data_IF_989357394865
#
_entry.id   IF_989357394865
#
_cell.length_a   1.000
_cell.length_b   1.000
_cell.length_c   1.000
_cell.angle_alpha   90.00
_cell.angle_beta   90.00
_cell.angle_gamma   90.00
#
_symmetry.space_group_name_H-M   'P 1'
#
loop_
_entity.id
_entity.type
_entity.pdbx_description
1 polymer ?
#
# COMPACT_ATOMS: atom_id res chain seq x y z
N UNK A 1 -9.02 3.46 2.08
CA UNK A 1 -9.06 2.39 3.28
C UNK A 1 -10.41 2.29 4.07
N UNK A 2 -10.35 1.35 4.65
CA UNK A 2 -11.88 1.43 4.86
C UNK A 2 -11.74 0.64 6.89
N UNK A 3 -10.24 0.44 7.23
CA UNK A 3 -10.43 0.02 8.54
C UNK A 3 -10.97 1.50 9.40
N UNK A 4 -11.90 1.78 9.88
CA UNK A 4 -12.05 3.02 11.31
C UNK A 4 -12.19 2.18 12.21
N UNK A 5 -12.33 1.14 12.78
CA UNK A 5 -12.54 0.59 14.10
C UNK A 5 -11.54 -0.72 13.78
N UNK A 6 -10.88 -1.00 14.84
CA UNK A 6 -10.10 -2.53 14.67
C UNK A 6 -10.42 -2.86 16.05
N UNK A 7 -11.38 -4.31 16.07
CA UNK A 7 -12.29 -4.63 17.26
C UNK A 7 -13.01 -3.91 18.11
N UNK A 8 -12.97 -3.87 19.40
CA UNK A 8 -13.67 -2.96 20.57
C UNK A 8 -13.00 -1.82 20.71
N UNK A 9 -12.00 -1.78 20.64
CA UNK A 9 -10.67 -0.90 21.49
C UNK A 9 -9.97 -0.06 20.94
N UNK A 10 -10.24 -0.23 19.50
CA UNK A 10 -9.13 0.93 18.31
C UNK A 10 -9.64 1.58 17.96
N UNK A 11 -9.97 3.02 17.63
CA UNK A 11 -10.17 3.95 16.32
C UNK A 11 -9.11 4.05 15.55
N UNK A 12 -8.68 3.46 14.15
CA UNK A 12 -8.16 4.00 13.32
C UNK A 12 -7.64 5.96 13.32
N UNK A 13 -6.58 6.04 13.37
CA UNK A 13 -6.18 7.44 13.23
C UNK A 13 -6.81 7.85 11.66
N UNK A 14 -7.43 9.37 11.93
CA UNK A 14 -7.96 9.37 10.24
C UNK A 14 -6.98 9.86 9.65
N UNK A 15 -5.17 10.39 10.02
CA UNK A 15 -4.45 10.44 9.07
C UNK A 15 -3.86 9.53 8.51
N UNK A 16 -4.16 8.18 9.20
CA UNK A 16 -3.83 6.76 8.14
C UNK A 16 -4.69 6.59 7.34
N UNK A 17 -5.94 7.02 7.44
CA UNK A 17 -6.91 6.32 6.26
C UNK A 17 -6.70 7.63 4.84
N UNK A 18 -6.64 8.51 5.43
CA UNK A 18 -6.44 9.62 4.48
C UNK A 18 -5.33 9.75 3.81
N UNK A 19 -4.01 9.59 4.51
CA UNK A 19 -2.60 8.97 3.64
C UNK A 19 -3.11 8.01 3.01
N UNK A 20 -3.68 6.48 3.24
CA UNK A 20 -4.09 5.43 2.44
C UNK A 20 -4.61 5.46 1.30
N UNK A 21 -5.80 6.68 1.44
CA UNK A 21 -6.45 6.62 0.50
C UNK A 21 -6.03 7.90 -0.95
N UNK A 22 -5.27 8.67 -0.41
CA UNK A 22 -4.65 9.79 -0.94
C UNK A 22 -3.36 8.23 -1.98
N UNK A 23 -3.00 7.97 -1.31
CA UNK A 23 -1.94 6.73 -2.45
C UNK A 23 -2.68 6.19 -3.06
N UNK A 24 -3.83 5.32 -2.76
CA UNK A 24 -4.72 4.60 -3.37
C UNK A 24 -5.49 5.50 -4.85
N UNK A 25 -5.21 6.76 -4.19
CA UNK A 25 -6.37 7.89 -5.81
C UNK A 25 -4.71 8.27 -6.78
N UNK A 26 -3.38 8.23 -5.88
CA UNK A 26 -2.62 8.69 -6.76
C UNK A 26 -2.04 7.18 -7.70
N UNK A 27 -2.23 6.02 -7.17
CA UNK A 27 -2.31 5.10 -8.02
C UNK A 27 -3.07 4.82 -9.33
N UNK A 28 -4.27 4.79 -8.61
CA UNK A 28 -5.17 4.62 -10.07
C UNK A 28 -6.70 5.60 -9.71
N UNK A 29 -7.15 6.44 -10.96
CA UNK A 29 -6.57 6.25 -12.15
C UNK A 29 -4.96 7.06 -12.47
N UNK A 30 -4.64 8.04 -11.46
CA UNK A 30 -3.97 8.98 -11.37
C UNK A 30 -2.60 8.61 -12.16
N UNK A 31 -1.67 7.50 -11.70
CA UNK A 31 -0.09 7.56 -12.37
C UNK A 31 -0.33 6.95 -13.38
N UNK A 32 -1.10 6.68 -14.21
CA UNK A 32 -0.97 5.69 -15.26
C UNK A 32 -2.01 6.69 -16.92
N UNK A 33 -2.87 7.25 -16.21
CA UNK A 33 -3.55 8.20 -16.82
C UNK A 33 -2.94 9.59 -17.29
N UNK A 34 -2.32 10.10 -19.05
CA UNK A 34 -1.84 11.00 -19.40
C UNK A 34 -2.64 12.57 -19.31
N UNK A 35 -4.35 11.98 -19.49
CA UNK A 35 -5.25 13.43 -19.34
C UNK A 35 -5.12 13.70 -17.86
N UNK A 36 -4.94 13.42 -16.88
CA UNK A 36 -4.94 13.87 -15.44
C UNK A 36 -4.52 14.60 -14.86
N UNK A 37 -2.70 14.96 -15.28
CA UNK A 37 -1.90 16.08 -14.73
C UNK A 37 -1.30 15.84 -15.98
N UNK A 38 -1.44 16.96 -16.93
CA UNK A 38 -0.75 17.72 -18.22
C UNK A 38 0.23 17.97 -17.79
N UNK A 39 0.41 18.66 -16.31
CA UNK A 39 1.16 19.92 -16.17
C UNK A 39 2.77 18.81 -15.76
N UNK A 40 2.69 17.56 -15.52
CA UNK A 40 3.63 16.53 -14.94
C UNK A 40 4.10 16.63 -16.43
N UNK A 41 3.34 16.22 -17.58
CA UNK A 41 3.82 16.10 -18.82
C UNK A 41 4.93 16.90 -19.12
N UNK A 42 4.23 18.33 -19.42
CA UNK A 42 4.96 19.42 -19.70
C UNK A 42 6.32 19.14 -18.94
N UNK A 43 6.91 19.04 -18.02
CA UNK A 43 7.47 18.67 -16.56
C UNK A 43 8.33 17.32 -16.89
N UNK A 44 8.32 16.71 -17.84
CA UNK A 44 9.04 15.88 -18.39
C UNK A 44 8.29 14.28 -17.61
N UNK A 45 7.47 14.07 -16.99
CA UNK A 45 7.05 13.20 -16.15
C UNK A 45 5.67 12.02 -16.81
N UNK A 46 6.61 11.43 -17.49
CA UNK A 46 5.45 10.47 -18.30
C UNK A 46 4.42 9.28 -17.19
N UNK A 47 3.47 9.18 -18.03
CA UNK A 47 2.46 8.02 -16.63
C UNK A 47 3.54 6.69 -16.03
N UNK A 48 2.96 6.33 -14.76
CA UNK A 48 3.75 5.06 -14.30
C UNK A 48 2.44 4.15 -13.97
N UNK A 49 2.77 2.74 -14.72
CA UNK A 49 2.11 1.77 -14.27
C UNK A 49 2.52 1.10 -13.04
N UNK A 50 1.52 1.42 -11.36
CA UNK A 50 2.29 0.62 -11.04
C UNK A 50 1.61 -0.62 -10.72
N UNK A 51 1.99 -1.62 -10.55
CA UNK A 51 2.30 -2.90 -10.61
C UNK A 51 1.36 -3.89 -9.54
N UNK A 52 2.13 -2.82 -8.52
CA UNK A 52 1.01 -3.82 -6.95
C UNK A 52 1.47 -2.80 -5.57
N UNK A 53 0.59 -2.61 -4.88
CA UNK A 53 0.62 -2.07 -3.75
C UNK A 53 0.09 -2.92 -2.42
N UNK A 54 0.65 -2.63 -1.67
CA UNK A 54 0.98 -3.20 -0.09
C UNK A 54 0.35 -1.95 0.88
N UNK A 55 -1.09 -2.42 1.22
CA UNK A 55 -1.48 -1.77 2.48
C UNK A 55 -1.47 -2.44 3.66
N UNK A 56 -0.80 -1.69 4.50
CA UNK A 56 -1.34 -2.19 6.25
C UNK A 56 -2.09 -1.37 6.84
N UNK A 57 -2.67 -2.28 7.86
CA UNK A 57 -3.64 -1.87 9.10
C UNK A 57 -4.80 -2.31 8.39
N UNK A 58 -4.45 -3.50 7.46
CA UNK A 58 -5.57 -3.97 6.50
C UNK A 58 -6.52 -5.18 7.78
N UNK A 59 -7.72 -5.09 7.89
CA UNK A 59 -8.33 -6.33 9.11
C UNK A 59 -8.43 -7.75 8.08
N UNK A 60 -8.25 -7.61 6.98
CA UNK A 60 -8.32 -9.01 5.90
C UNK A 60 -7.13 -9.13 5.47
N UNK A 61 -5.59 -8.93 5.99
CA UNK A 61 -4.35 -9.15 5.19
C UNK A 61 -4.07 -10.13 4.26
N UNK A 62 -3.98 -10.68 3.11
CA UNK A 62 -3.80 -11.70 2.55
C UNK A 62 -2.25 -11.88 1.76
N UNK A 63 -1.28 -11.17 2.32
CA UNK A 63 0.60 -11.32 2.03
C UNK A 63 1.25 -10.79 3.38
N UNK A 64 1.68 -11.87 3.63
CA UNK A 64 3.32 -11.99 5.01
C UNK A 64 4.05 -12.10 4.90
N UNK A 65 4.98 -11.11 5.30
CA UNK A 65 6.50 -10.92 5.28
C UNK A 65 7.13 -11.69 6.50
N UNK A 66 8.27 -12.67 6.11
CA UNK A 66 8.53 -13.43 7.24
C UNK A 66 9.99 -12.36 8.15
N UNK A 67 10.02 -11.98 9.22
CA UNK A 67 10.77 -10.83 9.49
C UNK A 67 11.53 -11.24 10.89
N UNK A 68 11.26 -13.00 11.08
CA UNK A 68 11.93 -13.43 12.08
C UNK A 68 13.49 -13.21 12.83
N UNK A 69 14.49 -12.86 11.40
CA UNK A 69 15.50 -12.23 11.50
C UNK A 69 15.58 -10.73 11.58
N UNK A 70 14.60 -9.93 11.24
CA UNK A 70 15.09 -8.55 11.23
C UNK A 70 14.09 -7.59 12.10
N UNK A 71 13.37 -8.93 13.28
CA UNK A 71 12.68 -8.27 14.19
C UNK A 71 13.69 -7.40 15.02
N UNK A 72 14.66 -7.62 15.22
CA UNK A 72 15.36 -6.58 16.47
C UNK A 72 15.86 -5.25 15.55
N UNK A 73 16.17 -4.80 14.41
CA UNK A 73 16.16 -3.78 13.69
C UNK A 73 15.40 -3.08 13.46
N UNK A 74 14.19 -3.71 13.50
CA UNK A 74 12.50 -3.27 13.43
C UNK A 74 12.81 -2.33 14.91
N UNK A 75 13.15 -3.32 15.81
CA UNK A 75 12.64 -2.77 17.11
C UNK A 75 13.56 -1.44 17.28
N UNK A 76 15.20 -1.60 17.35
CA UNK A 76 15.83 -0.48 17.27
C UNK A 76 15.50 0.78 16.41
N UNK A 77 14.86 0.69 14.93
CA UNK A 77 14.19 1.78 14.39
C UNK A 77 13.40 2.66 15.11
N UNK A 78 12.62 1.78 15.76
CA UNK A 78 11.21 2.45 16.57
C UNK A 78 12.03 2.88 18.03
N UNK A 79 13.25 2.40 18.64
CA UNK A 79 13.49 2.76 19.59
C UNK A 79 13.81 4.12 19.14
N UNK A 80 14.62 5.26 17.92
CA UNK A 80 15.16 5.60 17.32
C UNK A 80 14.23 7.48 17.66
N UNK A 81 12.72 6.85 17.98
CA UNK A 81 11.56 7.88 18.06
C UNK A 81 11.20 8.11 19.17
N UNK A 82 12.67 8.30 20.01
CA UNK A 82 12.06 8.67 21.64
C UNK A 82 11.36 9.58 21.91
N UNK A 83 10.81 10.31 20.55
CA UNK A 83 10.34 11.97 21.52
C UNK A 83 8.73 11.10 21.20
N UNK A 84 8.07 9.84 20.41
CA UNK A 84 6.68 9.39 19.90
C UNK A 84 6.65 8.42 20.92
N UNK A 85 7.68 7.07 21.29
CA UNK A 85 7.38 6.14 22.13
C UNK A 85 7.91 6.03 23.66
N UNK A 86 8.48 7.35 23.76
CA UNK A 86 9.09 7.45 25.11
C UNK A 86 10.38 6.59 25.18
N UNK A 87 11.17 6.27 26.48
CA UNK A 87 12.78 5.52 26.47
C UNK A 87 12.82 4.94 27.72
N UNK A 88 13.37 3.81 27.57
CA UNK A 88 13.88 3.28 28.54
C UNK A 88 12.61 2.20 29.12
N UNK A 89 12.01 1.77 29.98
CA UNK A 89 10.87 1.01 30.27
C UNK A 89 9.54 1.42 29.91
N UNK A 90 9.27 3.40 29.69
CA UNK A 90 8.11 2.92 28.63
C UNK A 90 7.67 2.29 27.58
N UNK A 91 9.13 2.80 26.75
CA UNK A 91 9.17 1.98 25.45
C UNK A 91 8.80 0.81 25.32
N UNK A 92 9.89 -0.21 26.31
CA UNK A 92 9.97 -1.83 26.55
C UNK A 92 8.48 -1.75 26.43
N UNK A 93 7.71 -1.67 27.76
CA UNK A 93 6.87 -1.66 28.32
C UNK A 93 5.41 -1.58 27.33
N UNK A 94 5.84 -0.60 26.40
CA UNK A 94 4.48 0.52 25.23
C UNK A 94 4.67 -0.37 24.69
N UNK A 95 5.08 0.88 23.63
CA UNK A 95 4.59 0.26 21.97
C UNK A 95 6.33 -0.76 21.39
N UNK A 96 6.47 -1.42 22.10
CA UNK A 96 7.69 -1.67 21.75
C UNK A 96 7.51 -3.33 21.58
N UNK A 97 6.87 -3.38 23.35
CA UNK A 97 6.40 -4.92 23.69
C UNK A 97 5.03 -5.17 22.52
N UNK A 98 4.12 -4.42 22.36
CA UNK A 98 2.89 -4.12 21.57
C UNK A 98 3.18 -4.37 19.92
N UNK A 99 4.11 -3.63 19.33
CA UNK A 99 4.76 -4.16 18.09
C UNK A 99 5.44 -6.12 18.16
N UNK A 100 5.85 -6.02 19.10
CA UNK A 100 6.49 -7.60 19.17
C UNK A 100 5.50 -8.68 19.00
N UNK A 101 4.20 -8.17 20.22
CA UNK A 101 2.96 -9.25 20.24
C UNK A 101 2.56 -9.54 18.83
N UNK A 102 2.10 -8.01 18.16
CA UNK A 102 1.42 -7.89 16.84
C UNK A 102 2.17 -8.70 15.89
N UNK A 103 3.61 -8.76 15.66
CA UNK A 103 3.99 -9.86 14.64
C UNK A 103 4.36 -11.10 15.09
N UNK A 104 4.39 -11.58 16.26
CA UNK A 104 4.21 -12.59 16.43
C UNK A 104 2.71 -13.15 16.22
N UNK A 105 2.00 -12.58 16.40
CA UNK A 105 0.71 -13.48 16.03
C UNK A 105 0.59 -13.04 14.45
N UNK A 106 1.11 -12.29 13.61
CA UNK A 106 1.41 -12.32 12.45
C UNK A 106 1.89 -13.71 11.94
N UNK A 107 3.05 -14.01 12.69
CA UNK A 107 4.26 -14.82 12.23
C UNK A 107 3.35 -16.23 12.38
N UNK A 108 2.81 -16.61 13.82
CA UNK A 108 1.63 -17.80 13.76
C UNK A 108 0.80 -17.90 12.81
N UNK A 109 0.17 -17.10 12.19
CA UNK A 109 -0.23 -17.27 11.18
C UNK A 109 -0.06 -17.85 9.64
N UNK A 110 1.19 -17.54 9.66
CA UNK A 110 2.17 -18.45 8.29
C UNK A 110 3.26 -19.25 8.77
N UNK A 111 3.04 -19.54 9.97
CA UNK A 111 4.34 -20.62 11.08
C UNK A 111 6.01 -20.49 10.84
N UNK A 112 6.09 -18.81 10.93
CA UNK A 112 7.29 -18.04 11.37
C UNK A 112 7.14 -17.63 12.99
N UNK A 113 8.85 -16.79 13.12
CA UNK A 113 8.62 -16.38 14.45
C UNK A 113 7.38 -14.95 14.78
N UNK A 114 7.98 -14.16 13.19
CA UNK A 114 7.53 -12.74 13.33
C UNK A 114 7.38 -12.39 11.54
N UNK A 115 5.93 -12.21 11.49
CA UNK A 115 5.87 -11.44 10.46
C UNK A 115 5.03 -10.11 10.13
N UNK A 116 5.03 -9.38 9.34
CA UNK A 116 4.27 -8.03 9.00
C UNK A 116 3.56 -8.67 7.86
N UNK A 117 2.25 -7.95 8.47
CA UNK A 117 1.03 -8.34 7.03
C UNK A 117 0.55 -7.12 6.22
N UNK A 118 0.00 -7.71 4.91
CA UNK A 118 0.01 -6.42 4.09
C UNK A 118 -1.75 -6.78 3.25
N UNK A 119 -2.87 -6.33 2.69
CA UNK A 119 -3.28 -6.57 1.83
C UNK A 119 -2.40 -5.86 0.56
N UNK A 120 -2.23 -7.09 0.23
CA UNK A 120 -1.87 -6.76 -1.42
C UNK A 120 -2.35 -7.18 -2.44
N UNK A 121 -2.20 -6.09 -3.06
CA UNK A 121 -3.35 -5.63 -4.58
C UNK A 121 -2.11 -5.74 -5.64
N UNK A 122 -2.21 -6.76 -7.01
CA UNK A 122 -1.52 -6.83 -7.71
C UNK A 122 -2.73 -6.40 -9.22
N UNK A 123 -1.86 -5.61 -9.85
CA UNK A 123 -2.57 -5.46 -11.37
C UNK A 123 -2.47 -6.21 -12.43
N UNK A 124 -0.97 -6.65 -12.46
CA UNK A 124 -0.59 -7.14 -13.62
C UNK A 124 -1.05 -8.73 -13.63
N UNK A 125 -2.13 -9.23 -12.91
CA UNK A 125 -2.29 -10.50 -12.54
C UNK A 125 -3.48 -11.07 -13.71
N UNK A 126 -3.63 -11.76 -14.73
CA UNK A 126 -4.55 -12.12 -15.51
C UNK A 126 -6.02 -12.40 -14.74
N UNK A 127 -7.14 -12.21 -14.47
CA UNK A 127 -8.84 -12.39 -13.76
C UNK A 127 -8.85 -14.67 -13.87
N UNK A 128 -8.49 -14.97 -12.81
CA UNK A 128 -9.01 -16.48 -12.82
C UNK A 128 -10.27 -16.80 -14.20
N UNK A 129 -9.38 -17.55 -15.00
CA UNK A 129 -10.29 -17.88 -16.26
C UNK A 129 -10.01 -16.68 -17.61
N UNK A 130 -9.38 -15.48 -17.41
CA UNK A 130 -8.53 -14.88 -18.26
C UNK A 130 -7.57 -14.78 -18.46
N UNK A 131 -7.31 -15.01 -19.94
CA UNK A 131 -5.43 -14.96 -20.81
C UNK A 131 -4.93 -13.87 -20.27
N UNK A 132 -3.45 -13.73 -20.21
CA UNK A 132 -2.75 -12.98 -20.33
C UNK A 132 -3.02 -11.45 -20.77
N UNK A 133 -3.51 -11.09 -21.94
CA UNK A 133 -3.87 -10.01 -22.31
C UNK A 133 -5.70 -10.10 -22.39
N UNK A 134 -6.11 -10.68 -21.60
CA UNK A 134 -7.82 -10.00 -21.06
C UNK A 134 -7.57 -9.77 -19.27
N UNK A 135 -6.61 -9.40 -19.21
CA UNK A 135 -6.38 -8.73 -18.04
C UNK A 135 -7.16 -7.59 -17.59
N UNK A 136 -7.33 -6.91 -16.21
CA UNK A 136 -7.80 -5.46 -16.08
C UNK A 136 -6.98 -4.55 -16.24
N UNK A 137 -5.81 -4.93 -16.29
CA UNK A 137 -5.27 -4.36 -17.05
C UNK A 137 -4.89 -3.87 -18.60
N UNK A 138 -4.86 -4.82 -18.97
CA UNK A 138 -4.94 -4.55 -20.61
C UNK A 138 -6.50 -4.07 -21.20
N UNK A 139 -7.77 -4.67 -20.15
CA UNK A 139 -8.73 -3.44 -21.06
C UNK A 139 -8.68 -1.96 -20.26
N UNK A 140 -8.00 -1.63 -19.43
CA UNK A 140 -7.63 -0.23 -18.97
C UNK A 140 -6.57 0.31 -19.91
N UNK A 141 -5.42 -0.21 -20.09
CA UNK A 141 -5.05 -0.11 -21.23
C UNK A 141 -5.61 0.72 -22.54
N UNK A 142 -6.00 -0.16 -23.11
CA UNK A 142 -7.29 0.37 -24.41
C UNK A 142 -7.90 0.89 -23.79
N UNK A 143 -8.53 1.52 -22.69
CA UNK A 143 -9.37 2.97 -22.25
C UNK A 143 -8.69 4.20 -22.46
N UNK A 144 -7.11 3.63 -21.38
CA UNK A 144 -6.23 5.21 -21.16
C UNK A 144 -6.06 5.28 -22.95
N UNK A 145 -5.68 4.27 -23.48
CA UNK A 145 -5.28 4.64 -24.84
C UNK A 145 -5.65 5.32 -25.98
N UNK A 146 -6.98 4.65 -25.89
CA UNK A 146 -7.77 5.33 -26.44
C UNK A 146 -8.32 7.26 -26.21
N UNK A 147 -8.40 7.38 -24.51
CA UNK A 147 -8.35 8.59 -23.95
C UNK A 147 -6.83 9.28 -24.11
N UNK A 148 -5.61 8.48 -24.05
CA UNK A 148 -4.43 9.79 -24.82
C UNK A 148 -4.23 9.92 -25.82
N UNK A 149 -4.94 9.05 -26.72
CA UNK A 149 -5.05 9.37 -28.24
C UNK A 149 -5.99 10.70 -29.18
N UNK A 150 -7.11 10.92 -28.13
CA UNK A 150 -8.41 11.49 -28.16
C UNK A 150 -7.70 12.85 -27.90
N UNK A 151 -6.28 12.74 -26.41
CA UNK A 151 -6.35 13.89 -25.66
C UNK A 151 -4.84 14.62 -27.06
N UNK A 152 -4.36 13.63 -27.79
CA UNK A 152 -3.30 14.26 -28.27
C UNK A 152 -3.84 14.71 -29.74
N UNK A 153 -4.99 14.21 -30.39
CA UNK A 153 -5.77 14.34 -31.54
C UNK A 153 -6.19 16.34 -31.40
N UNK A 154 -6.39 16.22 -29.79
CA UNK A 154 -7.45 17.67 -29.55
C UNK A 154 -6.52 18.78 -29.19
N UNK A 155 -5.19 18.57 -29.43
CA UNK A 155 -4.08 19.57 -29.00
C UNK A 155 -3.89 20.04 -30.95
N UNK A 156 -3.63 19.29 -31.81
CA UNK A 156 -3.78 19.50 -32.62
C UNK A 156 -4.68 20.45 -34.32
N UNK A 157 -5.90 20.78 -33.56
CA UNK A 157 -6.88 21.55 -34.41
C UNK A 157 -6.84 22.98 -33.40
#
# INVERSE_FOLDING_TARGET
>A
PTTVFAGDGYINHPDHRAAGEAALYATFPSSESRPIFPELLAEGYEPHKVGELLLNLSMNPNHFVDISDTIEQKIDSLRAHASQIGSGEDAENGALKWIRIRNAEGGKEVGVGYAEHFKLMKFDVPRPGMEADETVDAAQEAMTDATNEAAAEGESA
#
